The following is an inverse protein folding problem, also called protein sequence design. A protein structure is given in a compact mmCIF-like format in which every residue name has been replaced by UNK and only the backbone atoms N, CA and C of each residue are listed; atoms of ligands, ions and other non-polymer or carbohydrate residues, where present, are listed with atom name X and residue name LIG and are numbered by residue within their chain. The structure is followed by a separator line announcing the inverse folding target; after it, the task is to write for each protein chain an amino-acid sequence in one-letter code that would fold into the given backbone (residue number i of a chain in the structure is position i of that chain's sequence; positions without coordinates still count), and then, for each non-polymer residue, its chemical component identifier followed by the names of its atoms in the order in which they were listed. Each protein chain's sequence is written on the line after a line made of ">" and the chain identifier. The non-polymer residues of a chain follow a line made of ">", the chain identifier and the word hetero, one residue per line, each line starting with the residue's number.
data_IF_454638019653
#
_entry.id   IF_454638019653
#
_cell.length_a   1.000
_cell.length_b   1.000
_cell.length_c   1.000
_cell.angle_alpha   90.00
_cell.angle_beta   90.00
_cell.angle_gamma   90.00
#
_symmetry.space_group_name_H-M   'P 1'
#
loop_
_entity.id
_entity.type
_entity.pdbx_description
1 polymer ?
#
# COMPACT_ATOMS: atom_id res chain seq x y z
N UNK A 1 -42.04 -11.14 -6.65
CA UNK A 1 -40.95 -11.81 -7.17
C UNK A 1 -40.32 -10.65 -7.88
N UNK A 2 -39.13 -10.26 -6.99
CA UNK A 2 -37.39 -10.54 -7.68
C UNK A 2 -37.01 -10.70 -8.61
N UNK A 3 -35.42 -9.41 -8.62
CA UNK A 3 -34.59 -9.03 -8.17
C UNK A 3 -34.04 -7.33 -8.98
N UNK A 4 -33.78 -6.85 -7.85
CA UNK A 4 -33.39 -5.72 -7.73
C UNK A 4 -31.46 -5.89 -8.20
N UNK A 5 -31.06 -5.68 -9.46
CA UNK A 5 -29.79 -5.67 -9.53
C UNK A 5 -28.92 -4.35 -9.53
N UNK A 6 -28.52 -4.56 -8.40
CA UNK A 6 -27.74 -2.96 -7.74
C UNK A 6 -26.32 -2.82 -8.90
N UNK A 7 -26.43 -2.09 -9.63
CA UNK A 7 -25.26 -1.78 -10.74
C UNK A 7 -24.27 -0.77 -9.98
N UNK A 8 -23.20 -1.63 -9.43
CA UNK A 8 -22.54 -0.59 -9.29
C UNK A 8 -21.85 0.29 -10.01
N UNK A 9 -21.57 1.51 -9.27
CA UNK A 9 -21.27 2.75 -9.81
C UNK A 9 -19.42 2.73 -10.54
N UNK A 10 -19.15 3.25 -11.75
CA UNK A 10 -18.36 3.48 -12.15
C UNK A 10 -17.40 4.95 -11.11
N UNK A 11 -16.58 4.43 -10.02
CA UNK A 11 -15.57 5.42 -9.80
C UNK A 11 -14.32 5.80 -10.81
N UNK A 12 -15.31 7.06 -10.96
CA UNK A 12 -14.51 8.27 -11.97
C UNK A 12 -12.85 8.41 -11.33
N UNK A 13 -11.69 8.74 -12.24
CA UNK A 13 -10.62 8.29 -11.99
C UNK A 13 -10.44 9.51 -11.14
N UNK A 14 -9.95 9.66 -9.74
CA UNK A 14 -9.54 10.97 -9.33
C UNK A 14 -8.46 11.56 -9.88
N UNK A 15 -8.41 12.54 -10.44
CA UNK A 15 -7.00 13.61 -10.85
C UNK A 15 -6.24 13.26 -9.72
N UNK A 16 -4.76 12.45 -10.45
CA UNK A 16 -3.38 12.63 -9.88
C UNK A 16 -3.23 14.24 -9.17
N UNK A 17 -3.62 14.94 -8.32
CA UNK A 17 -3.24 15.74 -7.36
C UNK A 17 -1.32 15.31 -7.41
N UNK A 18 -0.76 16.57 -7.96
CA UNK A 18 0.69 16.47 -7.68
C UNK A 18 1.07 16.05 -6.26
N UNK A 19 1.83 15.11 -6.13
CA UNK A 19 2.01 14.93 -4.55
C UNK A 19 3.09 16.12 -4.19
N UNK A 20 2.09 17.43 -3.34
CA UNK A 20 2.78 18.56 -3.19
C UNK A 20 4.38 17.86 -2.46
N UNK A 21 4.91 18.60 -2.62
CA UNK A 21 6.89 18.02 -2.59
C UNK A 21 6.91 17.89 -1.03
N UNK A 22 6.71 16.60 -0.38
CA UNK A 22 6.63 16.40 0.96
C UNK A 22 7.53 17.18 1.62
N UNK A 23 7.81 17.96 2.73
CA UNK A 23 8.99 18.53 2.94
C UNK A 23 10.33 17.83 3.29
N UNK A 24 11.56 17.62 2.84
CA UNK A 24 12.79 16.23 2.96
C UNK A 24 12.72 16.28 4.36
N UNK A 25 12.07 16.77 5.33
CA UNK A 25 12.64 16.35 7.07
C UNK A 25 11.15 15.92 7.10
N UNK A 26 9.97 16.05 7.05
CA UNK A 26 8.91 14.77 6.74
C UNK A 26 9.17 13.44 6.96
N UNK A 27 8.74 12.94 7.92
CA UNK A 27 9.05 11.53 8.37
C UNK A 27 8.28 10.83 7.04
N UNK A 28 9.34 9.53 6.32
CA UNK A 28 8.55 8.93 5.60
C UNK A 28 7.43 7.98 6.28
N UNK A 29 6.65 8.01 4.87
CA UNK A 29 5.39 7.24 5.48
C UNK A 29 5.26 6.07 6.21
N UNK A 30 4.63 5.62 7.43
CA UNK A 30 5.12 4.29 6.91
C UNK A 30 4.50 3.12 6.18
N UNK A 31 4.58 2.04 6.14
CA UNK A 31 5.09 1.25 4.87
C UNK A 31 3.68 0.70 5.32
N UNK A 32 2.81 0.71 4.66
CA UNK A 32 1.11 -0.07 4.69
C UNK A 32 1.32 -1.87 5.12
N UNK A 33 0.84 -2.73 5.27
CA UNK A 33 0.78 -4.30 5.31
C UNK A 33 0.87 -4.51 4.07
N UNK A 34 0.46 -4.33 2.77
CA UNK A 34 0.99 -4.17 1.21
C UNK A 34 2.26 -3.71 1.14
N UNK A 35 2.90 -3.15 1.53
CA UNK A 35 4.25 -2.73 1.57
C UNK A 35 5.27 -3.24 1.72
N UNK A 36 4.87 -4.12 2.78
CA UNK A 36 5.64 -5.26 3.16
C UNK A 36 5.56 -6.24 2.94
N UNK A 37 4.47 -6.87 2.30
CA UNK A 37 4.28 -7.70 1.38
C UNK A 37 4.46 -7.38 0.02
N UNK A 38 4.44 -6.17 -0.54
CA UNK A 38 5.31 -6.18 -1.86
C UNK A 38 6.59 -6.15 -2.24
N UNK A 39 7.18 -5.50 -1.06
CA UNK A 39 8.53 -5.81 -1.31
C UNK A 39 8.93 -6.96 -0.94
N UNK A 40 8.79 -8.17 -0.03
CA UNK A 40 9.07 -9.73 0.15
C UNK A 40 8.48 -9.82 -1.19
N UNK A 41 7.58 -10.10 -1.90
CA UNK A 41 6.81 -10.71 -2.99
C UNK A 41 7.50 -9.91 -4.00
N UNK A 42 7.98 -9.13 -4.39
CA UNK A 42 8.49 -8.54 -5.13
C UNK A 42 9.74 -8.73 -6.04
N UNK A 43 10.94 -8.87 -5.02
CA UNK A 43 12.01 -9.90 -5.62
C UNK A 43 11.41 -11.25 -5.39
N UNK A 44 10.51 -11.62 -5.17
CA UNK A 44 10.02 -13.49 -5.67
C UNK A 44 9.50 -13.09 -7.15
N UNK A 45 8.29 -12.61 -7.45
CA UNK A 45 8.24 -12.37 -8.42
C UNK A 45 8.82 -11.68 -9.87
N UNK A 46 9.63 -10.87 -9.32
CA UNK A 46 10.70 -10.74 -10.12
C UNK A 46 12.01 -11.68 -10.79
N UNK A 47 11.79 -12.75 -9.62
CA UNK A 47 12.91 -13.88 -9.69
C UNK A 47 11.92 -15.07 -10.44
N UNK A 48 10.63 -15.06 -10.33
CA UNK A 48 10.00 -15.86 -11.03
C UNK A 48 9.76 -15.39 -12.64
N UNK A 49 9.31 -14.00 -12.37
CA UNK A 49 9.37 -13.36 -13.79
C UNK A 49 10.15 -12.31 -13.93
N UNK A 50 11.51 -12.93 -14.86
CA UNK A 50 12.19 -11.71 -14.80
C UNK A 50 12.21 -10.81 -15.72
N UNK A 51 10.96 -11.40 -17.09
CA UNK A 51 10.72 -10.55 -18.05
C UNK A 51 9.55 -9.94 -18.04
N UNK A 52 9.01 -9.74 -16.71
CA UNK A 52 7.99 -9.06 -16.82
C UNK A 52 8.63 -7.18 -16.27
N UNK A 53 7.68 -6.48 -16.84
CA UNK A 53 8.08 -5.20 -15.95
C UNK A 53 7.85 -4.54 -14.76
N UNK A 54 8.27 -3.75 -14.26
CA UNK A 54 8.08 -3.38 -12.72
C UNK A 54 6.54 -2.91 -12.61
N UNK A 55 5.73 -2.25 -13.84
CA UNK A 55 4.79 -2.47 -14.00
C UNK A 55 3.65 -3.77 -13.75
N UNK A 56 3.76 -4.63 -14.48
CA UNK A 56 3.13 -5.86 -14.32
C UNK A 56 3.80 -6.50 -13.22
N UNK A 57 4.81 -6.34 -12.67
CA UNK A 57 5.15 -7.18 -11.11
C UNK A 57 3.87 -6.09 -10.48
N UNK A 58 3.71 -5.15 -10.32
CA UNK A 58 3.23 -4.08 -9.30
C UNK A 58 1.79 -4.74 -9.73
N UNK A 59 0.91 -5.51 -10.30
CA UNK A 59 -0.41 -5.65 -10.92
C UNK A 59 -0.63 -7.00 -10.14
N UNK A 60 0.64 -8.09 -10.40
CA UNK A 60 0.71 -9.20 -9.73
C UNK A 60 0.98 -9.49 -7.95
N UNK A 61 2.01 -8.72 -7.64
CA UNK A 61 1.38 -8.08 -6.26
C UNK A 61 0.11 -7.89 -6.22
N UNK A 62 -0.46 -6.61 -6.70
CA UNK A 62 -1.55 -6.42 -6.17
C UNK A 62 -3.02 -7.66 -6.00
N UNK A 63 -2.66 -8.51 -7.22
CA UNK A 63 -3.79 -9.74 -7.24
C UNK A 63 -3.42 -10.55 -6.48
N UNK A 64 -1.87 -11.19 -5.93
CA UNK A 64 -1.73 -12.00 -4.99
C UNK A 64 -1.98 -11.74 -3.56
N UNK A 65 -2.06 -9.71 -3.30
CA UNK A 65 -2.62 -9.22 -2.25
C UNK A 65 -3.73 -9.47 -2.05
N UNK A 66 -4.66 -9.28 -2.90
CA UNK A 66 -5.89 -9.53 -2.79
C UNK A 66 -6.72 -11.25 -2.75
N UNK A 67 -5.42 -12.28 -3.41
CA UNK A 67 -6.00 -13.23 -3.26
C UNK A 67 -5.51 -13.65 -1.82
N UNK A 68 -4.62 -12.89 -0.74
CA UNK A 68 -4.08 -13.54 0.01
C UNK A 68 -5.25 -13.60 1.60
N UNK A 69 -5.59 -14.63 1.91
CA UNK A 69 -6.40 -14.60 3.60
C UNK A 69 -5.87 -13.32 4.31
N UNK A 70 -6.82 -13.76 5.63
CA UNK A 70 -7.03 -12.20 5.92
C UNK A 70 -5.54 -12.99 7.34
N UNK A 71 -5.69 -14.25 7.07
CA UNK A 71 -4.56 -14.81 8.31
C UNK A 71 -2.79 -14.35 7.75
N UNK A 72 -2.76 -14.49 5.92
CA UNK A 72 -1.62 -14.22 5.81
C UNK A 72 -1.53 -13.08 5.75
N UNK A 73 -2.41 -12.01 5.45
CA UNK A 73 -2.15 -10.59 5.52
C UNK A 73 -1.78 -10.02 7.24
N UNK A 74 -2.09 -10.60 8.30
CA UNK A 74 -1.73 -10.57 9.27
C UNK A 74 -0.35 -10.01 10.16
N UNK A 75 0.33 -11.13 9.78
CA UNK A 75 1.79 -10.29 10.15
C UNK A 75 1.94 -9.78 9.23
N UNK A 76 1.61 -9.07 7.94
CA UNK A 76 2.12 -7.62 7.38
C UNK A 76 1.29 -7.08 7.86
N UNK A 77 0.16 -7.01 8.44
CA UNK A 77 -0.74 -5.97 9.27
C UNK A 77 -0.24 -5.74 10.45
N UNK A 78 0.01 -6.75 11.38
CA UNK A 78 1.04 -6.54 12.41
C UNK A 78 2.13 -5.30 12.21
N UNK A 79 3.24 -5.68 11.61
CA UNK A 79 4.06 -5.32 10.58
C UNK A 79 3.95 -3.46 10.47
N UNK A 80 2.90 -3.41 9.73
CA UNK A 80 2.25 -2.53 9.39
C UNK A 80 2.19 -1.37 10.51
N UNK A 81 1.31 -1.91 11.28
CA UNK A 81 0.57 -1.00 12.24
C UNK A 81 1.90 -0.48 13.31
N UNK A 82 2.77 -1.61 13.57
CA UNK A 82 3.78 -1.12 14.11
C UNK A 82 4.82 -0.07 13.26
N UNK A 83 5.27 0.01 12.16
CA UNK A 83 5.63 0.99 11.81
C UNK A 83 4.36 1.97 11.54
N UNK A 84 3.63 1.72 12.06
CA UNK A 84 2.68 3.18 11.18
C UNK A 84 2.80 3.70 12.58
N UNK A 85 2.74 3.26 13.84
CA UNK A 85 2.94 3.72 15.17
C UNK A 85 4.19 4.69 14.76
N UNK A 86 5.30 3.91 14.75
CA UNK A 86 6.66 4.34 14.83
C UNK A 86 6.40 5.76 13.42
N UNK A 87 5.77 5.76 12.36
CA UNK A 87 5.88 6.64 11.36
C UNK A 87 4.71 7.66 12.13
N UNK A 88 3.75 7.48 13.16
CA UNK A 88 2.64 7.76 13.90
C UNK A 88 3.57 9.17 14.38
N UNK A 89 4.62 8.63 15.55
CA UNK A 89 5.42 9.08 16.58
C UNK A 89 6.53 10.31 16.21
N UNK A 90 6.97 9.55 15.09
CA UNK A 90 8.33 10.42 14.01
C UNK A 90 7.33 11.79 13.49
N UNK A 91 6.21 11.64 13.23
CA UNK A 91 5.32 12.81 12.33
C UNK A 91 5.20 13.40 13.52
N UNK A 92 4.53 13.06 14.78
CA UNK A 92 4.31 14.17 15.11
C UNK A 92 5.11 14.83 16.28
N UNK A 93 6.64 14.34 16.68
CA UNK A 93 7.75 15.03 16.54
C UNK A 93 7.92 15.58 15.18
N UNK A 94 8.12 15.47 14.29
CA UNK A 94 8.56 16.45 13.17
C UNK A 94 7.31 17.58 13.32
N UNK A 95 5.97 17.34 13.42
CA UNK A 95 4.91 18.49 13.45
C UNK A 95 5.40 19.46 14.61
N UNK A 96 5.79 19.58 15.29
CA UNK A 96 5.61 19.47 16.55
C UNK A 96 7.44 20.81 16.51
N UNK A 97 8.29 19.91 16.07
CA UNK A 97 9.53 21.08 15.34
C UNK A 97 9.17 22.18 14.71
N UNK A 98 8.52 21.51 13.67
CA UNK A 98 8.07 22.68 12.52
C UNK A 98 6.91 23.53 13.02
N UNK A 99 6.40 23.64 13.75
CA UNK A 99 5.56 24.69 14.31
C UNK A 99 6.03 25.69 15.35
#
# INVERSE_FOLDING_TARGET
>A
MAATKEAKQPKEPKKRTTRRKKDPNAPKRGLSAYMFFANENRDIVRSENPDVTFGQVGRILGERWKALTAEEKQPYESKAQADKKRYESEKELYNATRA
#
